data_IF_473714100263
#
_entry.id   IF_473714100263
#
_cell.length_a   1.000
_cell.length_b   1.000
_cell.length_c   1.000
_cell.angle_alpha   90.00
_cell.angle_beta   90.00
_cell.angle_gamma   90.00
#
_symmetry.space_group_name_H-M   'P 1'
#
loop_
_entity.id
_entity.type
_entity.pdbx_description
1 polymer ?
#
# COMPACT_ATOMS: atom_id res chain seq x y z
N UNK A 1 -6.62 16.59 -26.23
CA UNK A 1 -6.80 17.08 -27.55
C UNK A 1 -5.41 16.80 -28.11
N UNK A 2 -5.62 16.19 -29.13
CA UNK A 2 -4.45 16.04 -30.42
C UNK A 2 -4.42 17.52 -31.05
N UNK A 3 -3.56 17.92 -31.36
CA UNK A 3 -3.71 18.72 -32.47
C UNK A 3 -2.82 18.37 -33.29
N UNK A 4 -2.69 19.24 -34.34
CA UNK A 4 -1.82 18.91 -35.98
C UNK A 4 -0.70 18.99 -35.80
N UNK A 5 0.25 18.50 -36.44
CA UNK A 5 1.76 18.40 -36.62
C UNK A 5 2.47 18.18 -35.11
N UNK A 6 1.94 17.30 -34.18
CA UNK A 6 2.70 17.24 -33.21
C UNK A 6 2.95 15.28 -32.93
N UNK A 7 4.47 15.35 -32.92
CA UNK A 7 4.81 13.79 -32.39
C UNK A 7 4.30 13.18 -31.53
N UNK A 8 4.15 12.24 -31.24
CA UNK A 8 3.44 11.36 -30.30
C UNK A 8 3.81 10.14 -29.87
N UNK A 9 4.15 9.79 -29.07
CA UNK A 9 4.87 8.41 -28.40
C UNK A 9 3.11 7.63 -28.57
N UNK A 10 2.99 6.29 -29.39
CA UNK A 10 2.16 5.13 -29.26
C UNK A 10 2.92 4.18 -29.19
N UNK A 11 1.70 3.03 -28.58
CA UNK A 11 1.91 1.70 -28.68
C UNK A 11 1.40 1.24 -29.69
N UNK A 12 1.61 0.66 -30.35
CA UNK A 12 1.29 -0.61 -31.59
C UNK A 12 0.56 -1.50 -30.97
N UNK A 13 -1.08 -1.62 -30.76
CA UNK A 13 -1.35 -3.08 -29.87
C UNK A 13 -1.96 -4.13 -31.31
N UNK A 14 -1.74 -3.54 -32.07
CA UNK A 14 -2.46 -4.80 -33.67
C UNK A 14 -2.46 -4.02 -34.70
N UNK A 15 -1.66 -5.01 -35.89
CA UNK A 15 -1.80 -5.03 -37.23
C UNK A 15 -2.68 -5.77 -37.52
N UNK A 16 -3.56 -5.63 -38.37
CA UNK A 16 -4.55 -6.57 -39.24
C UNK A 16 -4.86 -5.94 -40.77
N UNK A 17 -5.50 -6.93 -41.35
CA UNK A 17 -5.67 -6.78 -42.80
C UNK A 17 -7.34 -6.13 -43.09
N UNK A 18 -7.03 -5.26 -43.16
CA UNK A 18 -8.24 -4.30 -43.94
C UNK A 18 -8.54 -4.32 -45.00
N UNK A 19 -9.91 -3.81 -45.42
CA UNK A 19 -10.38 -4.07 -46.59
C UNK A 19 -9.20 -2.58 -47.82
N UNK A 20 -8.50 -1.86 -47.19
CA UNK A 20 -7.90 -1.20 -48.00
C UNK A 20 -6.68 -1.45 -47.51
N UNK A 21 -5.80 -2.81 -47.20
CA UNK A 21 -4.91 -3.21 -46.74
C UNK A 21 -4.57 -3.20 -45.66
N UNK A 22 -3.39 -2.96 -44.88
CA UNK A 22 -3.19 -3.09 -43.34
C UNK A 22 -3.32 -1.94 -42.54
N UNK A 23 -4.23 -2.42 -41.56
CA UNK A 23 -4.46 -0.81 -40.68
C UNK A 23 -3.40 -1.56 -39.28
N UNK A 24 -3.17 -0.58 -38.85
CA UNK A 24 -1.76 -0.06 -37.69
C UNK A 24 -2.93 -0.16 -36.23
N UNK A 25 -3.21 -0.07 -35.71
CA UNK A 25 -4.14 0.41 -34.68
C UNK A 25 -3.52 0.42 -33.32
N UNK A 26 -3.25 2.04 -33.00
CA UNK A 26 -2.30 2.35 -31.66
C UNK A 26 -2.92 2.78 -30.71
N UNK A 27 -2.17 2.41 -29.22
CA UNK A 27 -3.14 3.06 -28.45
C UNK A 27 -2.44 3.79 -27.58
N UNK A 28 -2.73 4.72 -26.97
CA UNK A 28 -2.08 5.57 -25.86
C UNK A 28 -2.62 5.59 -23.96
N UNK A 29 -3.53 4.68 -24.27
CA UNK A 29 -4.09 3.62 -22.66
C UNK A 29 -3.41 3.01 -22.27
N UNK A 30 -2.24 2.34 -23.53
CA UNK A 30 -2.27 0.73 -22.95
C UNK A 30 -0.67 1.11 -21.80
N UNK A 31 -1.17 -0.12 -21.26
CA UNK A 31 0.10 -0.13 -20.43
C UNK A 31 1.74 0.12 -20.84
N UNK A 32 1.88 -0.91 -21.63
CA UNK A 32 2.85 -0.82 -22.34
C UNK A 32 3.38 0.17 -22.98
N UNK A 33 2.72 1.24 -23.44
CA UNK A 33 3.41 2.00 -23.69
C UNK A 33 4.05 3.09 -22.56
N UNK A 34 3.38 3.26 -21.27
CA UNK A 34 4.02 3.67 -20.08
C UNK A 34 5.82 2.68 -19.54
N UNK A 35 5.31 1.76 -20.06
CA UNK A 35 6.77 0.52 -19.82
C UNK A 35 7.78 1.02 -21.20
N UNK A 36 7.67 1.39 -22.06
CA UNK A 36 8.05 1.83 -23.51
C UNK A 36 8.96 3.14 -22.95
N UNK A 37 8.08 3.69 -22.70
CA UNK A 37 8.37 5.71 -21.89
C UNK A 37 9.46 5.24 -20.75
N UNK A 38 9.24 5.01 -19.29
CA UNK A 38 10.33 4.40 -18.52
C UNK A 38 11.44 3.42 -19.28
N UNK A 39 11.42 2.69 -20.26
CA UNK A 39 12.78 2.34 -21.19
C UNK A 39 13.61 3.06 -21.27
N UNK A 40 12.89 4.27 -22.13
CA UNK A 40 13.52 5.17 -22.95
C UNK A 40 14.14 6.48 -21.91
N UNK A 41 13.50 6.48 -20.77
CA UNK A 41 14.00 7.36 -19.40
C UNK A 41 14.96 7.58 -18.95
N UNK A 42 14.66 5.89 -18.45
CA UNK A 42 15.40 5.36 -17.24
C UNK A 42 15.98 3.86 -18.16
N UNK A 43 17.87 4.64 -18.08
CA UNK A 43 18.79 3.52 -18.31
C UNK A 43 18.72 2.01 -18.18
N UNK A 44 18.63 2.22 -16.25
CA UNK A 44 18.32 1.16 -15.26
C UNK A 44 17.43 0.12 -15.62
N UNK A 45 16.06 0.43 -15.90
CA UNK A 45 15.18 -0.36 -16.94
C UNK A 45 15.41 -0.54 -18.03
N UNK A 46 15.99 -0.09 -18.90
CA UNK A 46 16.37 -0.25 -20.39
C UNK A 46 17.50 -1.78 -19.75
N UNK A 47 18.14 -1.65 -18.89
CA UNK A 47 19.29 -2.37 -19.03
C UNK A 47 18.37 -3.86 -18.27
N UNK A 48 17.39 -3.54 -17.57
CA UNK A 48 17.13 -4.78 -16.67
C UNK A 48 17.41 -4.93 -15.30
N UNK A 49 17.97 -3.72 -14.75
CA UNK A 49 18.40 -3.55 -13.71
C UNK A 49 17.59 -2.79 -12.58
N UNK A 50 16.71 -2.84 -13.13
CA UNK A 50 15.52 -1.82 -12.46
C UNK A 50 14.13 -2.73 -13.31
N UNK A 51 13.62 -3.69 -12.65
CA UNK A 51 12.62 -4.12 -13.56
C UNK A 51 10.73 -3.43 -12.72
N UNK A 52 9.95 -3.55 -13.84
CA UNK A 52 8.58 -2.90 -13.94
C UNK A 52 7.91 -3.91 -13.36
N UNK A 53 7.16 -4.25 -12.26
CA UNK A 53 6.72 -5.18 -11.39
C UNK A 53 5.30 -5.37 -11.93
N UNK A 54 4.71 -4.46 -11.94
CA UNK A 54 3.14 -4.17 -12.19
C UNK A 54 3.02 -2.42 -12.41
N UNK A 55 1.52 -2.50 -12.88
CA UNK A 55 1.72 -0.75 -13.48
C UNK A 55 -0.36 -1.40 -13.50
N UNK A 56 -1.06 -0.63 -12.44
CA UNK A 56 -2.38 -0.17 -12.18
C UNK A 56 -2.01 1.60 -12.74
N UNK A 57 -3.04 1.35 -14.37
CA UNK A 57 -3.13 2.55 -14.92
C UNK A 57 -4.64 3.23 -14.86
N UNK A 58 -4.79 4.72 -15.00
CA UNK A 58 -5.90 5.18 -15.06
C UNK A 58 -5.60 5.90 -15.99
N UNK A 59 -5.33 5.69 -17.47
CA UNK A 59 -4.58 6.69 -18.50
C UNK A 59 -5.56 8.06 -18.75
N UNK A 60 -4.75 9.50 -18.54
CA UNK A 60 -5.03 10.15 -18.48
C UNK A 60 -5.48 10.91 -16.73
N UNK A 61 -5.15 10.36 -15.70
CA UNK A 61 -5.46 10.48 -14.97
C UNK A 61 -4.03 10.29 -13.91
N UNK A 62 -3.99 9.22 -13.91
CA UNK A 62 -2.99 8.92 -12.91
C UNK A 62 -2.56 7.33 -12.88
N UNK A 63 -1.40 6.96 -12.65
CA UNK A 63 -0.73 5.04 -12.61
C UNK A 63 0.07 5.19 -11.51
N UNK A 64 -0.05 3.96 -11.00
CA UNK A 64 0.97 3.34 -10.17
C UNK A 64 2.13 2.39 -10.58
N UNK A 65 2.68 2.56 -10.52
CA UNK A 65 4.34 1.82 -11.40
C UNK A 65 5.03 0.92 -10.16
N UNK A 66 4.88 0.27 -9.77
CA UNK A 66 5.61 -1.02 -9.26
C UNK A 66 6.76 -1.11 -9.93
N UNK A 67 8.18 -1.12 -8.73
CA UNK A 67 9.30 -1.38 -9.16
C UNK A 67 10.14 -1.81 -8.54
N UNK A 68 11.04 -2.84 -9.09
CA UNK A 68 11.84 -3.72 -7.77
C UNK A 68 13.49 -4.08 -8.47
N UNK A 69 14.39 -3.93 -7.71
CA UNK A 69 15.85 -4.38 -7.87
C UNK A 69 16.32 -5.67 -7.65
N UNK A 70 16.66 -6.96 -8.47
CA UNK A 70 18.25 -7.04 -7.35
C UNK A 70 19.16 -7.31 -7.71
N UNK A 71 19.48 -6.04 -7.42
CA UNK A 71 21.07 -5.61 -7.86
C UNK A 71 21.11 -4.64 -6.81
N UNK A 72 22.10 -5.34 -5.54
CA UNK A 72 22.46 -4.68 -4.11
C UNK A 72 23.39 -3.51 -4.72
N UNK A 73 22.86 -2.39 -4.07
CA UNK A 73 23.46 -0.89 -4.20
C UNK A 73 22.41 0.11 -4.94
N UNK A 74 21.30 -0.66 -5.69
CA UNK A 74 20.19 -0.09 -6.45
C UNK A 74 18.79 0.14 -5.62
N UNK A 75 18.56 1.71 -6.03
CA UNK A 75 17.40 2.28 -5.75
C UNK A 75 16.60 1.83 -6.82
N UNK A 76 15.57 1.24 -6.78
CA UNK A 76 14.83 0.90 -8.36
C UNK A 76 13.98 2.09 -8.19
N UNK A 77 13.17 2.77 -6.76
CA UNK A 77 12.39 4.09 -7.21
C UNK A 77 13.08 5.24 -7.32
N UNK A 78 14.44 5.50 -6.64
CA UNK A 78 15.20 6.32 -7.13
C UNK A 78 15.57 7.00 -8.57
N UNK A 79 15.94 5.91 -8.98
CA UNK A 79 16.38 5.22 -10.55
C UNK A 79 15.12 5.66 -11.68
N UNK A 80 13.94 5.42 -11.47
CA UNK A 80 12.80 6.00 -11.97
C UNK A 80 12.53 7.33 -11.95
N UNK A 81 12.43 7.99 -10.85
CA UNK A 81 12.33 9.16 -10.45
C UNK A 81 13.32 10.51 -11.04
N UNK A 82 14.74 9.85 -10.64
CA UNK A 82 15.41 10.69 -11.07
C UNK A 82 16.00 11.66 -10.16
N UNK A 83 17.23 12.51 -10.45
CA UNK A 83 17.11 13.52 -9.84
C UNK A 83 16.12 15.09 -9.84
N UNK A 84 15.83 15.58 -8.93
CA UNK A 84 14.67 16.50 -8.81
C UNK A 84 13.65 15.69 -9.76
N UNK A 85 13.30 14.48 -9.17
CA UNK A 85 12.17 14.19 -10.42
C UNK A 85 12.03 13.90 -11.76
N UNK A 86 13.11 14.49 -12.65
CA UNK A 86 13.33 14.74 -14.23
C UNK A 86 12.91 13.82 -14.95
N UNK A 87 13.11 12.20 -15.18
CA UNK A 87 12.94 10.86 -15.63
C UNK A 87 11.25 10.93 -15.39
N UNK A 88 10.74 11.22 -14.29
CA UNK A 88 9.29 10.54 -14.10
C UNK A 88 8.68 11.90 -15.38
N UNK A 89 9.01 12.94 -14.42
CA UNK A 89 8.62 14.29 -15.17
C UNK A 89 8.65 14.23 -16.74
N UNK A 90 9.73 13.99 -17.49
CA UNK A 90 9.86 13.41 -18.75
C UNK A 90 8.88 12.76 -19.24
N UNK A 91 8.90 10.86 -18.67
CA UNK A 91 7.44 10.47 -18.40
C UNK A 91 5.77 11.15 -18.53
N UNK A 92 5.67 11.67 -17.45
CA UNK A 92 4.84 12.50 -17.65
C UNK A 92 4.22 13.87 -18.77
N UNK A 93 5.44 14.48 -19.12
CA UNK A 93 5.12 15.18 -20.22
C UNK A 93 4.89 14.85 -21.20
N UNK A 94 5.11 13.42 -21.62
CA UNK A 94 4.51 12.63 -23.13
C UNK A 94 3.02 12.42 -23.02
N UNK A 95 2.57 12.93 -21.30
CA UNK A 95 0.96 12.85 -21.67
C UNK A 95 0.40 14.24 -21.22
N UNK A 96 1.43 14.91 -21.59
CA UNK A 96 1.01 16.89 -21.29
C UNK A 96 0.84 17.04 -19.98
N UNK A 97 1.56 16.57 -19.03
CA UNK A 97 1.32 17.09 -17.81
C UNK A 97 0.08 16.26 -16.90
N UNK A 98 -1.21 15.45 -17.62
CA UNK A 98 -2.35 15.38 -17.29
C UNK A 98 -2.23 14.43 -16.14
N UNK A 99 -1.66 13.09 -16.90
CA UNK A 99 -1.33 11.72 -16.12
C UNK A 99 -0.66 12.09 -15.17
N UNK A 100 -0.83 11.65 -13.52
CA UNK A 100 0.10 11.62 -12.78
C UNK A 100 0.89 10.36 -12.45
N UNK A 101 2.30 10.35 -11.80
CA UNK A 101 2.78 8.81 -11.81
C UNK A 101 3.35 8.55 -10.80
N UNK A 102 3.09 7.62 -9.92
CA UNK A 102 3.45 7.31 -8.61
C UNK A 102 4.48 6.17 -8.75
N UNK A 103 5.33 6.40 -8.74
CA UNK A 103 6.54 4.99 -8.18
C UNK A 103 6.49 4.44 -7.00
N UNK A 104 6.40 3.16 -7.21
CA UNK A 104 6.13 2.09 -5.76
C UNK A 104 7.46 1.42 -5.46
N UNK A 105 8.04 1.27 -4.35
CA UNK A 105 8.74 -0.06 -4.23
C UNK A 105 7.74 -1.50 -4.25
N UNK A 106 8.62 -2.38 -5.36
CA UNK A 106 8.00 -3.59 -5.16
C UNK A 106 8.63 -4.19 -3.98
N UNK A 107 7.42 -5.29 -3.66
CA UNK A 107 8.00 -6.15 -2.04
C UNK A 107 7.16 -7.60 -2.30
N UNK A 108 7.80 -8.46 -1.85
CA UNK A 108 7.71 -10.18 -2.21
C UNK A 108 6.46 -10.29 -0.64
N UNK A 109 6.78 -9.72 0.29
CA UNK A 109 5.69 -9.67 1.25
C UNK A 109 4.66 -8.81 0.89
N UNK A 110 3.59 -9.45 0.65
CA UNK A 110 2.23 -9.29 0.45
C UNK A 110 1.38 -7.49 1.49
N UNK A 111 1.93 -7.58 3.10
CA UNK A 111 1.69 -6.37 3.81
C UNK A 111 2.38 -4.97 3.11
N UNK A 112 3.35 -5.35 3.19
CA UNK A 112 4.74 -4.25 2.74
C UNK A 112 4.20 -3.70 1.38
N UNK A 113 4.10 -4.52 0.30
CA UNK A 113 3.91 -4.06 -1.10
C UNK A 113 2.35 -3.05 -0.99
N UNK A 114 1.44 -3.76 -0.09
CA UNK A 114 0.43 -3.08 -0.09
C UNK A 114 0.43 -1.85 0.80
N UNK A 115 1.10 -1.70 1.27
CA UNK A 115 1.57 -0.36 2.25
C UNK A 115 1.80 0.22 1.48
N UNK A 116 3.35 0.30 0.77
CA UNK A 116 3.58 0.86 -0.17
C UNK A 116 2.83 1.23 -1.71
N UNK A 117 2.05 0.67 -1.85
CA UNK A 117 0.99 1.03 -3.13
C UNK A 117 -0.03 2.22 -2.56
N UNK A 118 -0.17 2.40 -1.01
CA UNK A 118 -1.65 3.25 -0.98
C UNK A 118 -0.40 4.88 -0.77
N UNK A 119 0.51 4.72 -0.95
CA UNK A 119 1.32 5.91 -1.23
C UNK A 119 0.50 7.46 -2.02
N UNK A 120 0.45 8.39 -1.29
CA UNK A 120 1.27 8.79 -0.40
C UNK A 120 0.70 8.98 1.13
N UNK A 121 -0.02 8.25 1.44
CA UNK A 121 -0.60 8.01 2.69
C UNK A 121 0.78 7.07 3.56
N UNK A 122 1.35 7.31 4.96
CA UNK A 122 1.92 6.91 5.44
C UNK A 122 1.54 6.29 6.67
N UNK A 123 2.67 5.73 7.68
CA UNK A 123 2.33 4.39 8.75
C UNK A 123 0.97 3.76 8.53
N UNK A 124 0.83 3.38 7.38
CA UNK A 124 -0.37 1.96 7.48
C UNK A 124 0.18 0.75 8.02
N UNK A 125 -0.63 0.37 8.83
CA UNK A 125 -0.77 -0.96 9.10
C UNK A 125 -1.61 -2.13 8.42
N UNK A 126 -1.10 -3.37 8.08
CA UNK A 126 -2.00 -3.92 7.01
C UNK A 126 -2.45 -4.90 7.84
N UNK A 127 -3.33 -5.83 7.77
CA UNK A 127 -3.85 -6.95 8.26
C UNK A 127 -4.16 -8.09 7.07
N UNK A 128 -3.93 -9.28 6.72
CA UNK A 128 -4.13 -10.00 5.61
C UNK A 128 -5.07 -10.72 5.93
N UNK A 129 -6.61 -11.21 5.25
CA UNK A 129 -7.28 -12.41 5.30
C UNK A 129 -7.20 -13.04 4.21
N UNK A 130 -7.29 -14.64 4.75
CA UNK A 130 -7.52 -15.65 3.60
C UNK A 130 -7.90 -15.78 2.13
N UNK A 131 -8.95 -14.41 2.37
CA UNK A 131 -10.02 -14.39 1.30
C UNK A 131 -8.96 -13.46 0.17
N UNK A 132 -7.88 -13.33 0.68
CA UNK A 132 -6.93 -11.83 -0.48
C UNK A 132 -7.74 -10.54 0.10
N UNK A 133 -8.45 -10.43 0.95
CA UNK A 133 -8.70 -8.94 1.70
C UNK A 133 -7.71 -8.14 2.49
N UNK A 134 -7.61 -7.18 2.32
CA UNK A 134 -6.35 -6.44 3.08
C UNK A 134 -7.29 -5.59 4.13
N UNK A 135 -7.13 -5.74 5.87
CA UNK A 135 -7.35 -4.50 6.42
C UNK A 135 -6.69 -3.78 6.33
N UNK A 136 -6.65 -2.59 6.37
CA UNK A 136 -5.57 -1.23 6.22
C UNK A 136 -6.56 -0.48 7.59
N UNK A 137 -5.59 -0.09 8.14
CA UNK A 137 -5.73 1.10 9.18
C UNK A 137 -4.51 2.07 8.91
N UNK A 138 -5.44 3.14 9.16
CA UNK A 138 -4.42 4.27 8.64
C UNK A 138 -4.66 5.53 9.80
N UNK A 139 -3.59 6.45 10.02
CA UNK A 139 -3.84 7.65 11.10
C UNK A 139 -4.94 8.39 10.11
N UNK A 140 -5.71 9.07 11.10
CA UNK A 140 -6.91 9.75 10.72
C UNK A 140 -6.68 10.87 9.42
N UNK A 141 -5.22 11.81 9.75
CA UNK A 141 -4.57 12.73 8.89
C UNK A 141 -4.12 12.07 7.42
N UNK A 142 -3.92 10.79 7.34
CA UNK A 142 -3.40 10.26 5.94
C UNK A 142 -4.70 9.43 5.39
N UNK A 143 -5.51 9.27 6.00
CA UNK A 143 -7.10 8.79 5.88
C UNK A 143 -7.48 9.33 4.61
N UNK A 144 -7.79 10.42 4.12
CA UNK A 144 -8.29 11.09 3.02
C UNK A 144 -7.24 10.94 1.86
N UNK A 145 -5.49 10.56 2.08
CA UNK A 145 -4.61 10.57 1.48
C UNK A 145 -4.39 9.31 0.92
N UNK A 146 -5.25 8.21 1.39
CA UNK A 146 -4.70 6.56 1.66
C UNK A 146 -6.18 6.13 0.35
N UNK A 147 -7.43 6.85 0.81
CA UNK A 147 -8.58 6.88 -0.16
C UNK A 147 -8.17 7.40 -1.66
N UNK A 148 -7.88 9.38 -1.68
CA UNK A 148 -7.70 9.48 -2.34
C UNK A 148 -8.69 10.13 -2.85
N UNK A 149 -9.13 11.08 -4.04
CA UNK A 149 -10.29 11.54 -4.69
C UNK A 149 -11.00 10.99 -5.62
N UNK A 150 -12.45 10.25 -4.92
CA UNK A 150 -13.38 9.38 -5.67
C UNK A 150 -13.27 8.10 -5.58
N UNK A 151 -12.09 7.98 -4.12
CA UNK A 151 -11.25 6.50 -4.12
C UNK A 151 -10.00 5.79 -4.91
N UNK A 152 -9.97 6.96 -6.02
CA UNK A 152 -8.72 6.29 -6.89
C UNK A 152 -7.63 5.90 -6.33
N UNK A 153 -7.19 6.24 -5.13
CA UNK A 153 -5.71 6.00 -4.97
C UNK A 153 -5.86 4.40 -4.36
N UNK A 154 -6.64 4.14 -3.29
CA UNK A 154 -7.19 2.86 -3.11
C UNK A 154 -7.95 1.67 -4.08
N UNK A 155 -8.52 2.31 -4.90
CA UNK A 155 -8.57 1.31 -6.44
C UNK A 155 -7.41 1.00 -7.50
N UNK A 156 -6.56 1.85 -7.29
CA UNK A 156 -5.07 1.61 -8.19
C UNK A 156 -4.53 0.88 -7.30
N UNK A 157 -4.04 0.97 -6.25
CA UNK A 157 -3.40 0.04 -5.04
C UNK A 157 -3.64 -1.29 -5.01
N UNK A 158 -5.21 -1.21 -5.01
CA UNK A 158 -6.22 -2.50 -5.08
C UNK A 158 -6.00 -3.47 -6.48
N UNK A 159 -5.74 -2.81 -7.66
CA UNK A 159 -5.67 -3.20 -9.02
C UNK A 159 -4.14 -3.93 -8.93
N UNK A 160 -3.18 -3.02 -8.49
CA UNK A 160 -1.59 -3.13 -8.55
C UNK A 160 -0.93 -4.07 -7.76
N UNK A 161 -1.61 -4.22 -6.43
CA UNK A 161 -1.84 -5.52 -5.74
C UNK A 161 -2.20 -6.69 -5.99
N UNK A 162 -3.88 -6.85 -6.46
CA UNK A 162 -4.52 -7.84 -6.54
C UNK A 162 -5.26 -8.10 -5.20
N UNK A 163 -5.05 -7.40 -4.14
CA UNK A 163 -6.10 -7.11 -3.17
C UNK A 163 -7.04 -6.84 -2.91
N UNK A 164 -8.51 -6.97 -2.46
CA UNK A 164 -9.31 -5.82 -1.81
C UNK A 164 -9.14 -5.23 -0.87
N UNK A 165 -8.75 -4.00 -1.09
CA UNK A 165 -8.15 -2.99 0.47
C UNK A 165 -9.57 -2.77 0.98
N UNK A 166 -9.55 -2.98 2.27
CA UNK A 166 -10.34 -1.90 3.01
C UNK A 166 -9.64 -1.00 3.96
N UNK A 167 -9.83 0.26 3.81
CA UNK A 167 -9.42 0.99 5.07
C UNK A 167 -10.30 1.65 5.96
N UNK A 168 -9.87 1.91 7.12
CA UNK A 168 -10.37 1.96 8.54
C UNK A 168 -9.58 2.88 9.25
N UNK A 169 -10.03 4.05 10.07
CA UNK A 169 -9.29 4.94 10.92
C UNK A 169 -8.79 3.98 12.06
N UNK A 170 -7.71 3.86 12.28
CA UNK A 170 -6.72 3.41 13.18
C UNK A 170 -7.36 3.60 15.16
N UNK A 171 -7.68 5.28 15.08
CA UNK A 171 -8.15 5.60 16.40
C UNK A 171 -9.61 5.07 16.69
N UNK A 172 -10.02 4.72 15.21
CA UNK A 172 -11.42 3.90 15.67
C UNK A 172 -12.18 2.76 16.43
N UNK A 173 -10.63 2.08 15.36
CA UNK A 173 -10.42 0.50 16.68
C UNK A 173 -9.88 0.83 17.64
N UNK A 174 -9.33 1.64 18.14
CA UNK A 174 -8.61 1.47 19.40
C UNK A 174 -9.82 2.16 20.38
N UNK A 175 -10.67 3.49 19.97
CA UNK A 175 -11.54 3.43 20.70
C UNK A 175 -12.92 1.99 21.02
N UNK A 176 -12.85 1.43 20.00
CA UNK A 176 -13.95 0.19 20.23
C UNK A 176 -13.25 -1.08 20.76
N UNK A 177 -11.66 -1.36 20.73
CA UNK A 177 -11.29 -2.09 21.66
C UNK A 177 -11.05 -1.76 22.94
N UNK A 178 -10.84 -0.83 23.42
CA UNK A 178 -10.67 -0.41 24.74
C UNK A 178 -12.61 0.04 25.37
N UNK A 179 -13.67 0.05 24.50
CA UNK A 179 -14.76 -0.22 24.64
C UNK A 179 -15.55 -1.46 25.35
N UNK A 180 -14.44 -2.09 24.48
CA UNK A 180 -15.04 -3.45 24.55
C UNK A 180 -14.51 -4.39 26.13
N UNK A 181 -13.20 -4.14 25.93
CA UNK A 181 -12.17 -4.39 27.26
C UNK A 181 -12.88 -3.76 28.51
N UNK A 182 -13.56 -2.38 28.45
CA UNK A 182 -14.08 -2.00 29.75
C UNK A 182 -15.37 -2.54 30.12
N UNK A 183 -16.06 -2.83 28.99
CA UNK A 183 -17.38 -3.80 29.30
C UNK A 183 -17.21 -5.30 29.79
N UNK A 184 -16.17 -6.11 29.25
CA UNK A 184 -15.59 -7.21 29.64
C UNK A 184 -14.97 -7.22 31.12
N UNK A 185 -14.41 -5.90 31.78
CA UNK A 185 -13.91 -5.69 32.99
C UNK A 185 -15.38 -5.40 33.94
N UNK A 186 -16.06 -4.80 33.58
CA UNK A 186 -17.24 -4.54 34.16
C UNK A 186 -18.30 -5.87 34.41
N UNK A 187 -18.13 -6.67 33.76
CA UNK A 187 -19.23 -7.65 33.70
C UNK A 187 -18.80 -8.90 34.70
N UNK A 188 -17.26 -8.93 34.74
CA UNK A 188 -16.34 -9.73 35.89
C UNK A 188 -16.67 -9.14 37.34
N UNK A 189 -17.15 -7.80 37.46
CA UNK A 189 -16.82 -7.36 39.26
C UNK A 189 -18.18 -7.23 39.68
N UNK A 190 -19.29 -8.34 38.99
CA UNK A 190 -20.81 -8.13 40.01
C UNK A 190 -21.02 -9.42 39.58
N UNK A 191 -20.11 -10.28 39.62
CA UNK A 191 -20.50 -11.83 41.05
C UNK A 191 -19.05 -12.02 41.71
N UNK A 192 -19.89 -11.72 42.81
CA UNK A 192 -19.69 -11.87 44.05
C UNK A 192 -20.96 -12.65 45.09
N UNK A 193 -20.92 -13.78 45.19
CA UNK A 193 -21.76 -14.50 46.11
C UNK A 193 -21.12 -13.55 47.78
N UNK A 194 -21.89 -13.31 48.04
CA UNK A 194 -22.33 -13.02 49.98
C UNK A 194 -22.53 -14.52 50.35
N UNK A 195 -21.44 -14.75 51.58
CA UNK A 195 -21.84 -15.95 52.53
C UNK A 195 -21.55 -15.29 53.65
N UNK A 196 -21.97 -15.06 54.76
CA UNK A 196 -21.95 -14.64 56.13
C UNK A 196 -21.49 -16.32 56.79
N UNK A 197 -20.75 -16.60 57.37
CA UNK A 197 -20.63 -16.88 59.26
C UNK A 197 -19.33 -17.32 60.03
N UNK A 198 -19.38 -17.03 61.17
CA UNK A 198 -18.92 -17.67 62.21
C UNK A 198 -17.49 -17.61 63.08
N UNK A 199 -17.80 -17.19 63.90
CA UNK A 199 -16.53 -16.35 64.98
C UNK A 199 -16.07 -17.02 65.47
N UNK A 200 -14.69 -16.76 65.94
CA UNK A 200 -13.08 -16.93 66.33
C UNK A 200 -12.56 -18.23 67.94
N UNK A 201 -11.39 -18.63 67.49
CA UNK A 201 -10.76 -19.17 68.77
C UNK A 201 -9.15 -18.81 68.30
N UNK A 202 -8.89 -18.24 69.48
CA UNK A 202 -7.91 -18.13 70.03
C UNK A 202 -6.11 -18.67 69.72
N UNK A 203 -5.37 -18.17 69.89
CA UNK A 203 -4.02 -17.79 70.53
C UNK A 203 -3.36 -19.16 70.32
N UNK A 204 -2.10 -19.41 69.76
CA UNK A 204 -0.80 -19.74 70.68
C UNK A 204 0.95 -19.43 70.05
N UNK A 205 1.06 -18.51 70.62
CA UNK A 205 2.87 -18.47 70.43
C UNK A 205 3.98 -19.55 70.41
N UNK A 206 4.75 -19.44 69.78
CA UNK A 206 6.07 -20.38 69.95
C UNK A 206 7.21 -19.63 68.85
N UNK A 207 8.40 -19.44 69.22
CA UNK A 207 9.50 -18.95 69.19
C UNK A 207 10.25 -19.42 68.05
N UNK A 208 11.53 -18.79 67.43
CA UNK A 208 12.61 -18.70 67.25
C UNK A 208 13.36 -20.27 66.57
N UNK A 209 14.14 -19.49 65.77
CA UNK A 209 15.58 -19.74 65.48
C UNK A 209 15.87 -20.01 64.39
N UNK A 210 16.79 -18.85 64.60
CA UNK A 210 18.11 -18.59 63.47
C UNK A 210 18.88 -20.20 62.66
N UNK A 211 19.69 -20.24 61.91
CA UNK A 211 21.07 -20.19 61.72
C UNK A 211 21.42 -20.31 60.29
N UNK A 212 21.87 -19.31 59.65
CA UNK A 212 23.67 -19.11 59.10
C UNK A 212 23.92 -20.31 58.20
N UNK A 213 24.52 -19.79 57.14
CA UNK A 213 25.51 -20.68 56.52
C UNK A 213 25.74 -21.83 55.58
N UNK A 214 25.56 -21.50 54.86
CA UNK A 214 27.14 -21.48 54.18
C UNK A 214 26.63 -21.30 52.21
#
# INVERSE_FOLDING_TARGET
KYRLNQMRAVYISEIREGPKGQEIIVSRASKELLIGLFKREVPEVAKGSVIIKGIAREAGFRSKVAVYSNQKGIDPVGSCVGQKGVRVQAVIGEFGGLEKIDIIQWFDVPKDYIATALSPAKNVRVELDEKKVAHVFVPGEDLSLAIGKEGQNVRLASKLTGYRIEIEEENAVKTEIEKVEAKEAQTVSETKPSDQTGQPVSKRQGKKKEEKKK
#
